data_IF_211579458592
#
_entry.id   IF_211579458592
#
_cell.length_a   1.000
_cell.length_b   1.000
_cell.length_c   1.000
_cell.angle_alpha   90.00
_cell.angle_beta   90.00
_cell.angle_gamma   90.00
#
_symmetry.space_group_name_H-M   'P 1'
#
loop_
_entity.id
_entity.type
_entity.pdbx_description
1 polymer ?
#
# COMPACT_ATOMS: atom_id res chain seq x y z
N UNK A 1 -23.75 -9.55 -14.67
CA UNK A 1 -23.36 -8.40 -13.14
C UNK A 1 -23.22 -9.13 -11.80
N UNK A 2 -22.44 -8.94 -11.17
CA UNK A 2 -22.13 -9.57 -10.06
C UNK A 2 -23.23 -8.48 -8.85
N UNK A 3 -24.18 -9.24 -8.36
CA UNK A 3 -25.48 -8.35 -7.95
C UNK A 3 -24.30 -7.79 -6.10
N UNK A 4 -23.36 -8.23 -5.83
CA UNK A 4 -22.72 -8.51 -4.63
C UNK A 4 -21.15 -7.49 -4.89
N UNK A 5 -21.01 -6.70 -6.05
CA UNK A 5 -19.61 -6.47 -5.89
C UNK A 5 -19.65 -5.24 -4.34
N UNK A 6 -20.52 -4.56 -4.63
CA UNK A 6 -20.39 -3.28 -3.44
C UNK A 6 -21.99 -3.77 -2.52
N UNK A 7 -21.48 -3.74 -1.43
CA UNK A 7 -22.98 -4.06 -0.29
C UNK A 7 -22.81 -2.57 0.57
N UNK A 8 -23.75 -2.73 1.25
CA UNK A 8 -23.84 -1.91 2.50
C UNK A 8 -24.45 -2.33 3.36
N UNK A 9 -24.47 -1.68 4.79
CA UNK A 9 -24.74 -2.19 5.81
C UNK A 9 -25.08 -0.97 6.65
N UNK A 10 -26.14 -0.77 8.01
CA UNK A 10 -26.01 0.01 9.03
C UNK A 10 -25.51 -0.58 10.57
N UNK A 11 -24.58 0.00 10.77
CA UNK A 11 -24.08 -0.78 12.31
C UNK A 11 -25.08 -0.54 13.93
N UNK A 12 -25.55 -1.03 13.59
CA UNK A 12 -26.52 -1.09 14.94
C UNK A 12 -25.88 -1.97 15.76
N UNK A 13 -25.01 -3.27 16.01
CA UNK A 13 -24.43 -3.69 17.16
C UNK A 13 -23.66 -4.07 16.59
N UNK A 14 -22.50 -4.27 17.45
CA UNK A 14 -21.28 -5.64 17.60
C UNK A 14 -21.64 -7.08 17.59
N UNK A 15 -21.10 -8.23 16.90
CA UNK A 15 -20.01 -8.00 16.52
C UNK A 15 -20.88 -8.20 14.67
N UNK A 16 -20.23 -7.42 13.40
CA UNK A 16 -21.17 -7.65 12.45
C UNK A 16 -21.12 -8.99 11.62
N UNK A 17 -22.11 -8.84 10.82
CA UNK A 17 -22.57 -9.73 10.05
C UNK A 17 -21.19 -10.12 9.06
N UNK A 18 -20.84 -11.36 8.44
CA UNK A 18 -20.60 -11.64 7.46
C UNK A 18 -20.18 -10.64 6.41
N UNK A 19 -19.27 -10.51 6.17
CA UNK A 19 -18.76 -9.48 4.77
C UNK A 19 -19.47 -10.50 3.81
N UNK A 20 -20.60 -9.77 2.74
CA UNK A 20 -20.74 -10.24 1.28
C UNK A 20 -20.49 -10.04 0.62
N UNK A 21 -20.00 -8.48 0.37
CA UNK A 21 -19.26 -7.97 -0.48
C UNK A 21 -18.16 -8.67 -1.11
N UNK A 22 -17.62 -8.42 -2.46
CA UNK A 22 -16.69 -9.21 -3.38
C UNK A 22 -15.84 -8.06 -3.43
N UNK A 23 -15.49 -6.69 -3.70
CA UNK A 23 -14.93 -5.83 -3.39
C UNK A 23 -14.85 -5.17 -2.13
N UNK A 24 -16.17 -4.07 -1.69
CA UNK A 24 -16.03 -3.32 -0.40
C UNK A 24 -17.36 -3.75 -0.18
N UNK A 25 -17.96 -3.13 1.49
CA UNK A 25 -18.80 -2.87 2.25
C UNK A 25 -19.12 -1.65 2.49
N UNK A 26 -20.31 -0.70 2.37
CA UNK A 26 -19.96 0.66 3.38
C UNK A 26 -20.72 0.45 3.96
N UNK A 27 -20.35 1.15 5.22
CA UNK A 27 -20.67 0.74 6.69
C UNK A 27 -21.42 2.62 7.02
N UNK A 28 -22.58 2.04 7.75
CA UNK A 28 -22.85 3.27 8.12
C UNK A 28 -22.80 3.21 10.01
N UNK A 29 -21.84 4.67 10.13
CA UNK A 29 -22.06 3.94 11.96
C UNK A 29 -22.28 5.20 12.76
N UNK A 30 -22.07 5.39 14.37
CA UNK A 30 -22.76 6.57 14.74
C UNK A 30 -21.79 7.76 14.21
N UNK A 31 -20.57 7.55 14.04
CA UNK A 31 -19.41 8.67 14.01
C UNK A 31 -19.02 8.55 12.48
N UNK A 32 -19.60 8.05 11.38
CA UNK A 32 -19.37 8.02 10.18
C UNK A 32 -19.66 7.28 9.10
N UNK A 33 -19.47 7.57 7.56
CA UNK A 33 -19.24 6.31 7.23
C UNK A 33 -17.82 5.73 6.65
N UNK A 34 -18.04 4.30 6.68
CA UNK A 34 -16.88 3.58 6.44
C UNK A 34 -17.09 2.79 5.53
N UNK A 35 -15.78 2.27 5.06
CA UNK A 35 -15.63 0.72 4.21
C UNK A 35 -15.41 0.01 4.61
N UNK A 36 -15.41 -1.46 4.56
CA UNK A 36 -14.60 -2.80 5.09
C UNK A 36 -14.66 -3.39 3.45
N UNK A 37 -13.37 -3.76 3.78
CA UNK A 37 -12.88 -4.59 2.54
C UNK A 37 -11.99 -5.96 3.21
N UNK A 38 -12.38 -6.75 2.85
CA UNK A 38 -11.66 -8.18 3.01
C UNK A 38 -10.72 -8.66 1.57
N UNK A 39 -10.12 -9.35 2.08
CA UNK A 39 -8.64 -10.63 0.87
C UNK A 39 -8.38 -11.10 1.80
N UNK A 40 -7.60 -12.41 0.96
CA UNK A 40 -6.59 -13.80 1.69
C UNK A 40 -5.84 -12.88 2.49
N UNK A 41 -5.58 -11.60 2.44
CA UNK A 41 -4.53 -11.25 2.79
C UNK A 41 -4.44 -10.52 4.51
N UNK A 42 -5.40 -9.82 4.07
CA UNK A 42 -6.04 -8.54 5.12
C UNK A 42 -7.15 -8.72 5.26
N UNK A 43 -7.58 -7.63 6.27
CA UNK A 43 -9.05 -6.73 6.28
C UNK A 43 -8.47 -5.55 6.90
N UNK A 44 -9.51 -4.71 6.20
CA UNK A 44 -9.16 -3.65 6.39
C UNK A 44 -10.82 -2.75 6.58
N UNK A 45 -10.85 -1.69 8.13
CA UNK A 45 -11.82 -1.09 8.05
C UNK A 45 -11.77 0.28 7.85
N UNK A 46 -11.55 1.26 7.44
CA UNK A 46 -11.46 2.57 6.89
C UNK A 46 -12.46 3.64 7.13
N UNK A 47 -12.06 4.73 7.58
CA UNK A 47 -13.53 5.70 7.73
C UNK A 47 -13.10 6.46 6.69
N UNK A 48 -14.38 6.82 6.04
CA UNK A 48 -13.96 7.73 4.93
C UNK A 48 -15.27 9.09 4.86
N UNK A 49 -16.21 9.21 5.46
CA UNK A 49 -16.73 10.52 5.77
C UNK A 49 -17.02 10.82 7.62
N UNK A 50 -16.32 11.28 8.31
CA UNK A 50 -16.78 11.59 9.43
C UNK A 50 -18.15 12.08 10.10
N UNK A 51 -19.08 11.92 10.42
CA UNK A 51 -20.18 12.65 11.13
C UNK A 51 -20.97 11.97 11.92
N UNK A 52 -21.92 12.37 12.85
CA UNK A 52 -22.58 12.47 13.75
C UNK A 52 -23.96 11.48 13.01
N UNK A 53 -24.01 10.52 13.85
CA UNK A 53 -25.43 9.52 13.32
C UNK A 53 -26.19 8.86 14.64
N UNK A 54 -27.17 9.47 15.15
CA UNK A 54 -27.48 9.47 16.85
C UNK A 54 -28.40 7.85 16.52
N UNK A 55 -28.02 7.79 17.71
CA UNK A 55 -28.72 6.05 17.84
C UNK A 55 -27.91 4.56 17.25
N UNK A 56 -26.96 4.67 16.66
CA UNK A 56 -26.04 3.67 15.86
C UNK A 56 -24.59 3.98 16.58
N UNK A 57 -23.97 2.97 16.79
CA UNK A 57 -22.63 2.66 17.49
C UNK A 57 -21.51 2.94 16.24
N UNK A 58 -20.38 3.74 17.50
CA UNK A 58 -19.11 4.08 16.88
C UNK A 58 -18.15 3.06 16.40
N UNK A 59 -17.75 3.22 15.25
CA UNK A 59 -16.59 2.22 15.23
C UNK A 59 -15.27 3.15 15.12
N UNK A 60 -14.50 2.32 15.03
CA UNK A 60 -13.03 2.49 15.00
C UNK A 60 -12.44 1.79 14.17
N UNK A 61 -11.82 3.00 12.59
CA UNK A 61 -11.12 2.70 11.57
C UNK A 61 -9.76 1.26 12.43
N UNK A 62 -9.85 0.12 11.18
CA UNK A 62 -8.47 -0.76 11.81
C UNK A 62 -7.92 -1.98 10.41
N UNK A 63 -7.12 -2.45 10.57
CA UNK A 63 -6.38 -2.94 9.50
C UNK A 63 -5.73 -4.49 11.04
N UNK A 64 -5.90 -5.49 10.18
CA UNK A 64 -5.58 -6.59 10.44
C UNK A 64 -5.34 -7.49 9.16
N UNK A 65 -3.80 -8.49 9.44
CA UNK A 65 -3.14 -8.67 8.26
C UNK A 65 -3.23 -10.30 8.88
N UNK A 66 -3.40 -11.08 8.09
CA UNK A 66 -4.04 -12.20 8.45
C UNK A 66 -3.23 -13.54 7.70
N UNK A 67 -2.05 -13.04 7.44
CA UNK A 67 -0.77 -14.04 7.00
C UNK A 67 0.31 -13.44 8.10
N UNK A 68 1.45 -14.16 7.85
CA UNK A 68 2.84 -13.52 8.49
C UNK A 68 3.12 -12.44 8.22
N UNK A 69 3.76 -11.38 9.17
CA UNK A 69 4.70 -10.32 8.45
C UNK A 69 5.51 -10.83 7.64
N UNK A 70 5.53 -9.55 6.83
CA UNK A 70 7.23 -9.81 6.06
C UNK A 70 8.21 -9.56 6.23
N UNK A 71 9.39 -10.41 6.00
CA UNK A 71 10.66 -10.18 6.86
C UNK A 71 11.29 -8.88 6.53
N UNK A 72 11.46 -8.19 7.06
CA UNK A 72 12.34 -6.93 6.62
C UNK A 72 13.47 -7.23 6.28
N UNK A 73 14.26 -8.23 5.79
CA UNK A 73 15.52 -8.26 4.79
C UNK A 73 14.74 -7.89 3.94
N UNK A 74 13.85 -8.24 3.59
CA UNK A 74 13.55 -8.11 1.71
C UNK A 74 13.53 -6.65 1.31
N UNK A 75 13.51 -5.76 2.53
CA UNK A 75 13.56 -4.25 2.55
C UNK A 75 15.08 -3.67 2.21
N UNK A 76 16.17 -5.16 2.57
CA UNK A 76 17.10 -4.54 2.49
C UNK A 76 17.92 -4.46 0.87
N UNK A 77 17.13 -5.94 0.39
CA UNK A 77 17.84 -6.63 -0.81
C UNK A 77 17.09 -5.75 -1.90
N UNK A 78 15.91 -5.07 -1.47
CA UNK A 78 14.99 -3.70 -2.30
C UNK A 78 15.94 -2.41 -2.40
N UNK A 79 16.54 -1.88 -1.04
CA UNK A 79 17.37 -0.94 -0.69
C UNK A 79 18.58 -0.91 -1.72
N UNK A 80 19.36 -2.10 -1.69
CA UNK A 80 20.36 -2.58 -2.33
C UNK A 80 20.18 -2.39 -3.95
N UNK A 81 19.18 -2.70 -4.68
CA UNK A 81 18.76 -2.95 -5.67
C UNK A 81 18.21 -1.72 -6.03
N UNK A 82 17.58 -0.96 -5.40
CA UNK A 82 17.22 0.48 -5.72
C UNK A 82 18.46 1.54 -5.65
N UNK A 83 19.37 1.67 -4.68
CA UNK A 83 20.53 1.89 -5.00
C UNK A 83 21.30 1.83 -6.21
N UNK A 84 21.34 0.65 -6.63
CA UNK A 84 22.15 0.30 -7.86
C UNK A 84 21.61 0.81 -8.86
N UNK A 85 20.04 0.75 -9.03
CA UNK A 85 19.99 0.79 -10.42
C UNK A 85 19.77 2.77 -10.44
N UNK A 86 19.41 3.60 -9.70
CA UNK A 86 19.89 4.92 -9.24
C UNK A 86 21.16 5.55 -9.53
N UNK A 87 22.58 4.56 -9.43
CA UNK A 87 23.83 5.25 -9.45
C UNK A 87 23.67 4.65 -11.53
N UNK A 88 23.56 3.27 -11.54
CA UNK A 88 23.77 3.39 -13.05
C UNK A 88 23.22 4.52 -13.91
N UNK A 89 22.35 5.11 -13.24
CA UNK A 89 21.39 6.49 -14.00
C UNK A 89 22.29 7.49 -13.88
N UNK A 90 22.85 7.42 -12.91
CA UNK A 90 23.64 8.88 -12.73
C UNK A 90 24.95 8.94 -13.37
N UNK A 91 25.35 7.74 -13.52
CA UNK A 91 26.57 7.15 -14.41
C UNK A 91 26.58 7.78 -15.76
N UNK A 92 25.27 6.99 -16.59
CA UNK A 92 24.80 7.57 -17.95
C UNK A 92 24.63 8.93 -18.01
N UNK A 93 23.99 9.57 -16.84
CA UNK A 93 23.74 11.12 -17.34
C UNK A 93 24.91 11.72 -17.18
N UNK A 94 25.89 11.58 -16.28
CA UNK A 94 27.32 12.00 -16.41
C UNK A 94 27.93 12.26 -17.33
N UNK A 95 28.01 10.91 -18.01
CA UNK A 95 28.80 10.20 -19.64
C UNK A 95 27.90 11.29 -20.81
N UNK A 96 27.07 12.00 -20.79
CA UNK A 96 26.07 12.28 -21.57
C UNK A 96 25.51 11.04 -22.92
N UNK A 97 24.70 10.49 -22.06
CA UNK A 97 23.91 9.77 -22.42
C UNK A 97 22.63 10.21 -22.16
N UNK A 98 21.49 9.67 -22.83
CA UNK A 98 20.19 10.44 -22.68
C UNK A 98 19.78 9.52 -21.61
N UNK A 99 19.15 10.21 -20.22
CA UNK A 99 18.73 9.79 -18.91
C UNK A 99 17.15 9.08 -19.68
N UNK A 100 17.28 7.61 -19.26
CA UNK A 100 16.24 7.24 -19.80
C UNK A 100 14.87 6.99 -18.77
N UNK A 101 14.83 7.95 -17.53
CA UNK A 101 14.16 8.37 -16.90
C UNK A 101 13.14 6.92 -15.85
N UNK A 102 14.15 6.79 -14.85
CA UNK A 102 13.49 6.92 -13.80
C UNK A 102 14.56 6.31 -12.31
N UNK A 103 15.40 6.42 -11.67
CA UNK A 103 15.80 6.34 -10.05
C UNK A 103 14.33 5.30 -9.45
N UNK A 104 13.57 5.61 -9.91
CA UNK A 104 11.87 4.84 -9.46
C UNK A 104 11.66 3.18 -9.70
N UNK A 105 11.73 2.22 -9.37
CA UNK A 105 11.41 0.92 -9.10
C UNK A 105 10.50 0.18 -8.78
N UNK A 106 9.84 -0.12 -9.26
CA UNK A 106 8.72 -0.92 -8.59
C UNK A 106 8.91 -2.42 -8.49
N UNK A 107 9.02 -2.90 -7.29
CA UNK A 107 8.77 -4.22 -6.82
C UNK A 107 7.51 -4.68 -6.01
N UNK A 108 7.20 -6.10 -6.14
CA UNK A 108 6.11 -6.59 -5.72
C UNK A 108 6.17 -7.52 -4.68
N UNK A 109 5.75 -7.64 -3.78
CA UNK A 109 5.60 -8.88 -2.92
C UNK A 109 4.63 -9.76 -2.79
N UNK A 110 4.41 -11.08 -2.96
CA UNK A 110 4.36 -12.34 -4.01
C UNK A 110 3.95 -13.07 -2.21
N UNK A 111 2.58 -13.03 -1.70
CA UNK A 111 2.86 -14.01 -0.46
C UNK A 111 2.36 -15.28 -0.38
N UNK A 112 2.73 -16.63 -0.07
CA UNK A 112 2.16 -17.49 -0.53
C UNK A 112 2.14 -18.62 0.75
N UNK A 113 1.59 -17.76 1.97
CA UNK A 113 1.18 -18.23 2.88
C UNK A 113 2.17 -18.14 4.08
N UNK A 114 3.31 -19.22 4.04
CA UNK A 114 4.55 -19.10 4.95
C UNK A 114 6.07 -18.86 4.23
N UNK A 115 5.91 -18.43 3.15
CA UNK A 115 6.87 -17.54 2.52
C UNK A 115 6.74 -16.32 1.80
N UNK A 116 7.90 -14.94 1.67
CA UNK A 116 7.32 -14.41 0.82
C UNK A 116 8.86 -14.21 -0.31
N UNK A 117 8.24 -13.72 -1.24
CA UNK A 117 9.30 -13.52 -2.50
C UNK A 117 8.69 -11.84 -2.97
N UNK A 118 9.71 -11.38 -3.26
CA UNK A 118 10.39 -9.78 -3.75
C UNK A 118 10.63 -10.20 -4.93
N UNK A 119 9.80 -9.51 -5.66
CA UNK A 119 10.05 -9.68 -7.56
C UNK A 119 10.05 -8.04 -7.70
N UNK A 120 10.96 -7.84 -9.06
CA UNK A 120 10.78 -6.81 -9.95
C UNK A 120 10.27 -7.20 -11.32
N UNK A 121 9.18 -6.71 -11.66
CA UNK A 121 8.01 -7.12 -12.67
C UNK A 121 8.55 -6.47 -13.67
N UNK A 122 8.17 -6.77 -14.78
CA UNK A 122 8.19 -6.13 -15.97
C UNK A 122 7.65 -4.77 -16.35
N UNK A 123 7.93 -3.73 -16.21
CA UNK A 123 7.25 -2.40 -15.71
C UNK A 123 7.64 -0.81 -16.56
N UNK A 124 6.99 -0.42 -16.66
CA UNK A 124 7.10 1.18 -17.48
C UNK A 124 6.96 2.40 -16.32
N UNK A 125 8.67 3.05 -16.74
CA UNK A 125 8.62 4.12 -16.33
C UNK A 125 8.54 5.51 -16.84
N UNK A 126 8.01 6.81 -16.35
CA UNK A 126 7.40 7.51 -16.60
C UNK A 126 8.19 8.85 -16.10
N UNK A 127 9.49 9.56 -15.67
CA UNK A 127 10.07 10.41 -15.08
C UNK A 127 9.08 10.73 -13.61
N UNK A 128 7.77 10.32 -13.71
CA UNK A 128 7.04 10.41 -11.98
C UNK A 128 6.31 9.15 -11.76
N UNK A 129 6.08 8.41 -12.84
CA UNK A 129 5.45 7.27 -12.01
C UNK A 129 6.20 5.98 -12.39
N UNK A 130 6.17 4.93 -11.95
CA UNK A 130 6.66 3.27 -12.29
C UNK A 130 5.03 2.07 -12.00
N UNK A 131 4.63 1.60 -13.46
CA UNK A 131 4.01 0.73 -13.30
C UNK A 131 4.38 -0.73 -13.89
N UNK A 132 3.90 -1.84 -13.23
CA UNK A 132 3.81 -3.20 -13.87
C UNK A 132 3.15 -3.81 -15.02
N UNK A 133 3.93 -3.96 -15.70
CA UNK A 133 3.42 -4.48 -17.11
C UNK A 133 3.03 -5.98 -16.84
N UNK A 134 2.09 -6.17 -16.97
CA UNK A 134 0.98 -7.75 -17.08
C UNK A 134 -0.18 -7.90 -16.25
N UNK A 135 -0.71 -9.56 -16.19
CA UNK A 135 -1.87 -9.42 -15.58
C UNK A 135 -1.89 -9.16 -14.05
N UNK A 136 -2.74 -8.76 -13.49
CA UNK A 136 -3.13 -8.87 -11.57
C UNK A 136 -2.62 -10.22 -11.36
N UNK A 137 -1.37 -10.60 -10.51
CA UNK A 137 -0.96 -11.72 -10.03
C UNK A 137 -1.83 -11.60 -8.78
N UNK A 138 -2.97 -12.59 -8.11
CA UNK A 138 -3.66 -12.50 -6.77
C UNK A 138 -2.40 -12.72 -5.66
N UNK A 139 -1.43 -13.81 -5.70
CA UNK A 139 -0.09 -13.66 -5.12
C UNK A 139 0.34 -12.44 -4.27
N UNK A 140 0.24 -11.06 -4.99
CA UNK A 140 1.09 -9.64 -4.72
C UNK A 140 0.17 -9.01 -3.36
N UNK A 141 0.80 -9.16 -2.39
CA UNK A 141 0.26 -8.21 -1.01
C UNK A 141 0.33 -7.17 -1.16
N UNK A 142 1.72 -6.62 -1.58
CA UNK A 142 2.51 -5.26 -1.77
C UNK A 142 2.51 -5.06 -2.74
N UNK A 143 2.50 -3.49 -3.44
CA UNK A 143 3.45 -2.95 -4.31
C UNK A 143 4.25 -1.94 -3.24
N UNK A 144 5.69 -1.98 -3.71
CA UNK A 144 6.58 -1.04 -3.47
C UNK A 144 7.36 -0.38 -4.54
N UNK A 145 7.62 1.04 -4.60
CA UNK A 145 8.14 1.69 -5.73
C UNK A 145 9.10 2.39 -4.91
N UNK A 146 10.16 2.93 -5.27
CA UNK A 146 11.04 3.68 -5.05
C UNK A 146 11.42 5.12 -5.38
N UNK A 147 11.77 6.38 -4.94
CA UNK A 147 11.48 7.79 -5.31
C UNK A 147 13.18 8.35 -5.42
N UNK A 148 14.33 7.24 -5.58
CA UNK A 148 15.62 8.04 -5.48
C UNK A 148 15.81 8.73 -4.40
N UNK A 149 16.20 9.86 -4.80
CA UNK A 149 16.72 10.77 -3.50
C UNK A 149 15.74 11.34 -2.72
N UNK A 150 14.71 11.43 -3.48
CA UNK A 150 13.35 12.08 -3.50
C UNK A 150 12.96 11.63 -1.88
N UNK A 151 12.09 12.37 -1.29
CA UNK A 151 11.21 12.14 0.20
C UNK A 151 10.77 10.78 0.12
N UNK A 152 10.14 9.89 0.74
CA UNK A 152 9.01 9.08 0.84
C UNK A 152 7.56 9.82 0.35
N UNK A 153 7.05 10.13 -0.71
CA UNK A 153 5.65 10.31 -0.13
C UNK A 153 4.58 9.89 -1.29
N UNK A 154 3.45 10.28 -1.47
CA UNK A 154 2.42 9.85 -2.36
C UNK A 154 2.53 10.61 -3.43
N UNK A 155 2.23 10.57 -4.46
CA UNK A 155 1.82 11.74 -5.35
C UNK A 155 0.71 11.66 -6.33
N UNK A 156 -0.25 12.01 -6.79
CA UNK A 156 -1.38 12.11 -7.33
C UNK A 156 -1.62 11.21 -8.22
N UNK A 157 -0.41 10.99 -9.21
CA UNK A 157 -0.14 9.94 -9.72
C UNK A 157 -0.41 8.40 -9.48
N UNK A 158 0.32 8.40 -7.74
CA UNK A 158 0.33 6.87 -7.00
C UNK A 158 -1.32 6.70 -6.80
N UNK A 159 -1.80 7.86 -6.28
CA UNK A 159 -3.11 7.69 -5.74
C UNK A 159 -3.58 6.96 -7.04
N UNK A 160 -3.92 7.86 -8.56
CA UNK A 160 -4.51 7.46 -9.21
C UNK A 160 -4.36 6.08 -9.70
N UNK A 161 -3.46 5.31 -9.99
CA UNK A 161 -2.67 4.10 -10.17
C UNK A 161 -3.08 3.11 -9.36
N UNK A 162 -3.13 3.19 -8.21
CA UNK A 162 -3.01 2.31 -6.73
C UNK A 162 -4.67 2.47 -6.31
N UNK A 163 -5.71 1.71 -7.30
CA UNK A 163 -7.23 1.51 -7.21
C UNK A 163 -7.45 -0.27 -6.45
N UNK A 164 -6.30 -0.78 -6.32
CA UNK A 164 -6.66 -2.22 -5.95
C UNK A 164 -6.67 -1.87 -4.79
N UNK A 165 -7.11 -3.24 -4.16
CA UNK A 165 -7.66 -3.87 -2.80
C UNK A 165 -6.18 -4.31 -2.33
N UNK A 166 -5.09 -3.70 -2.07
CA UNK A 166 -3.48 -3.82 -1.66
C UNK A 166 -3.33 -3.07 -0.77
N UNK A 167 -1.72 -3.54 -0.04
CA UNK A 167 -0.78 -2.51 0.11
C UNK A 167 0.24 -2.16 -0.31
N UNK A 168 0.69 -0.75 0.06
CA UNK A 168 1.23 0.19 -0.94
C UNK A 168 2.33 0.80 -0.28
N UNK A 169 3.89 0.48 -0.29
CA UNK A 169 4.82 1.10 -0.03
C UNK A 169 5.66 2.22 -0.82
N UNK A 170 6.32 2.75 -0.29
CA UNK A 170 7.46 4.26 -0.74
C UNK A 170 8.26 4.58 -0.07
N UNK A 171 9.28 4.04 -0.75
CA UNK A 171 10.76 4.10 -0.14
C UNK A 171 11.63 5.41 -1.09
N UNK A 172 12.11 6.13 -0.02
CA UNK A 172 12.87 7.38 -0.43
C UNK A 172 14.34 7.89 0.16
N UNK A 173 14.92 8.77 -0.16
CA UNK A 173 15.81 8.96 0.02
C UNK A 173 16.96 8.05 0.08
N UNK A 174 17.29 7.27 -0.90
CA UNK A 174 18.19 6.28 -0.78
C UNK A 174 19.57 6.47 -0.66
N UNK A 175 20.33 7.18 -0.96
CA UNK A 175 21.69 8.08 -0.81
C UNK A 175 22.04 8.29 0.58
N UNK A 176 20.84 8.40 1.44
CA UNK A 176 21.28 8.94 2.89
C UNK A 176 20.42 8.08 4.08
N UNK A 177 19.87 8.77 4.61
CA UNK A 177 18.47 7.90 5.86
C UNK A 177 17.64 7.49 4.99
N UNK A 178 17.22 6.32 4.85
CA UNK A 178 15.91 6.19 3.79
C UNK A 178 14.83 6.29 4.55
N UNK A 179 13.69 6.83 3.45
CA UNK A 179 12.57 7.12 4.45
C UNK A 179 11.54 5.66 3.91
N UNK A 180 10.38 5.56 4.58
CA UNK A 180 9.19 4.65 4.22
C UNK A 180 7.77 5.17 4.49
N UNK A 181 6.95 4.91 3.39
CA UNK A 181 5.24 4.79 4.03
C UNK A 181 5.51 4.04 3.55
N UNK A 182 4.07 3.46 4.63
CA UNK A 182 2.97 2.47 4.08
C UNK A 182 1.65 2.83 4.27
N UNK A 183 0.51 2.44 3.43
CA UNK A 183 -0.65 2.29 3.47
C UNK A 183 -1.50 1.27 3.00
N UNK A 184 -2.64 1.05 3.59
CA UNK A 184 -3.96 0.10 2.84
C UNK A 184 -4.29 0.77 1.95
N UNK A 185 -4.83 0.50 0.50
CA UNK A 185 -5.83 0.91 -0.80
C UNK A 185 -7.17 -0.17 -0.71
N UNK A 186 -7.75 0.46 -0.92
CA UNK A 186 -9.17 -0.10 -0.90
C UNK A 186 -10.06 0.43 -1.80
N UNK A 187 -9.89 0.61 -3.20
CA UNK A 187 -10.91 0.61 -4.78
C UNK A 187 -10.63 2.32 -4.18
N UNK A 188 -9.83 3.33 -4.12
CA UNK A 188 -9.59 4.80 -4.22
C UNK A 188 -9.47 5.34 -2.72
N UNK A 189 -10.06 4.14 -1.99
CA UNK A 189 -9.74 4.87 -0.57
C UNK A 189 -8.39 4.37 0.31
N UNK A 190 -7.71 4.66 1.11
CA UNK A 190 -6.40 5.03 1.59
C UNK A 190 -6.42 5.02 3.36
N UNK A 191 -5.65 4.18 3.82
CA UNK A 191 -5.44 4.30 5.45
C UNK A 191 -3.71 4.40 5.43
N UNK A 192 -3.11 5.08 6.41
CA UNK A 192 -1.94 4.77 6.21
C UNK A 192 -1.39 4.19 7.17
N UNK A 193 -0.52 2.76 7.58
CA UNK A 193 -0.24 2.09 8.45
C UNK A 193 1.54 2.51 8.90
N UNK A 194 1.33 2.03 10.22
CA UNK A 194 2.62 1.54 10.37
C UNK A 194 3.25 0.50 9.67
N UNK A 195 4.90 0.80 9.67
CA UNK A 195 5.43 -0.53 8.77
C UNK A 195 5.30 -2.02 9.20
N UNK A 196 5.66 -1.80 10.45
CA UNK A 196 4.99 -3.00 11.59
C UNK A 196 3.70 -3.61 12.03
N UNK A 197 2.97 -2.91 10.83
CA UNK A 197 1.84 -3.50 10.75
C UNK A 197 1.72 -4.60 9.72
N UNK A 198 2.79 -4.48 8.40
CA UNK A 198 2.53 -5.81 7.82
C UNK A 198 4.08 -6.05 7.47
N UNK A 199 5.06 -5.67 7.78
CA UNK A 199 6.68 -6.21 8.10
C UNK A 199 7.14 -6.12 9.27
N UNK A 200 8.09 -7.01 9.49
CA UNK A 200 8.86 -7.66 11.00
C UNK A 200 9.12 -6.05 11.73
N UNK A 201 9.96 -5.57 10.79
CA UNK A 201 10.45 -3.89 11.03
C UNK A 201 9.90 -2.81 10.07
N UNK A 202 10.69 -2.05 10.34
CA UNK A 202 11.05 -0.82 9.07
C UNK A 202 12.52 -0.94 8.40
N UNK A 203 13.45 -1.84 8.94
CA UNK A 203 14.60 -2.44 8.45
C UNK A 203 15.58 -1.14 8.87
N UNK A 204 16.25 -1.04 7.79
CA UNK A 204 17.22 0.44 7.99
C UNK A 204 16.68 1.78 7.48
N UNK A 205 14.98 1.67 7.12
CA UNK A 205 14.15 3.12 6.81
C UNK A 205 13.88 3.48 8.21
N UNK A 206 13.31 4.71 7.73
CA UNK A 206 12.72 5.44 8.92
C UNK A 206 11.11 5.66 8.65
N UNK A 207 10.30 4.79 9.44
CA UNK A 207 8.95 5.02 9.07
C UNK A 207 8.47 6.56 9.38
N UNK A 208 8.02 6.47 8.10
CA UNK A 208 7.59 8.18 8.75
C UNK A 208 5.81 7.90 8.48
N UNK A 209 5.58 7.10 9.23
CA UNK A 209 3.99 6.68 9.48
C UNK A 209 3.76 7.84 10.79
N UNK A 210 2.31 8.58 10.51
CA UNK A 210 1.70 9.36 11.53
C UNK A 210 0.51 9.26 11.54
N UNK A 211 -0.03 8.90 12.89
CA UNK A 211 -1.17 8.44 13.24
C UNK A 211 -2.40 9.56 12.88
N UNK A 212 -3.20 9.43 11.78
CA UNK A 212 -4.02 11.35 12.25
C UNK A 212 -4.94 11.01 13.06
N UNK A 213 -5.35 12.14 14.30
CA UNK A 213 -6.35 11.99 15.18
C UNK A 213 -7.59 11.69 14.37
N UNK A 214 -8.24 10.44 15.05
CA UNK A 214 -9.82 10.07 14.90
C UNK A 214 -10.50 11.11 15.42
#
# INVERSE_FOLDING_TARGET
MFDNLVTYHICRRNPFPANDALAYQYILAGNGVFIRAETHFFEALLSIAPCTVRGLASLRQHFRLKVPRIPARLLDTILADARHARRQNSDRANNGLPDDGLDEVLYQFHHHGQMVQVKKPPQRATAVSVTAVGSADAAVICDLHSHGNMPAFWSSTDDADEQSARLFAVIGKLDSEPEIRLRVGVYGYWMALPITAVFTSAGPCKDLYEEKPS
#
